data_IF_562567320544
#
_entry.id   IF_562567320544
#
_cell.length_a   1.000
_cell.length_b   1.000
_cell.length_c   1.000
_cell.angle_alpha   90.00
_cell.angle_beta   90.00
_cell.angle_gamma   90.00
#
_symmetry.space_group_name_H-M   'P 1'
#
loop_
_entity.id
_entity.type
_entity.pdbx_description
1 polymer ?
#
# COMPACT_ATOMS: atom_id res chain seq x y z
N UNK A 1 26.54 43.08 5.39
CA UNK A 1 26.14 44.07 6.45
C UNK A 1 24.59 42.98 6.52
N UNK A 2 23.81 42.65 7.85
CA UNK A 2 22.70 42.22 7.99
C UNK A 2 21.47 42.67 8.10
N UNK A 3 20.06 42.22 7.45
CA UNK A 3 19.29 43.20 7.76
C UNK A 3 18.37 42.37 8.57
N UNK A 4 17.61 43.17 9.19
CA UNK A 4 16.67 42.17 10.11
C UNK A 4 14.66 42.89 9.75
N UNK A 5 13.87 41.66 10.02
CA UNK A 5 12.64 42.34 9.59
C UNK A 5 12.03 42.91 11.04
N UNK A 6 11.21 43.88 10.89
CA UNK A 6 10.68 44.23 12.37
C UNK A 6 9.28 43.26 12.42
N UNK A 7 9.41 43.01 13.98
CA UNK A 7 8.57 42.35 14.44
C UNK A 7 7.24 42.29 14.36
N UNK A 8 6.63 43.84 14.37
CA UNK A 8 5.28 44.18 13.85
C UNK A 8 4.88 44.55 12.34
N UNK A 9 5.53 45.24 12.33
CA UNK A 9 5.45 45.38 10.59
C UNK A 9 6.00 44.91 9.35
N UNK A 10 7.10 44.24 9.83
CA UNK A 10 7.57 42.94 9.02
C UNK A 10 8.25 43.92 7.75
N UNK A 11 8.75 44.69 8.24
CA UNK A 11 9.59 45.85 7.17
C UNK A 11 10.98 45.76 7.24
N UNK A 12 12.02 45.96 6.35
CA UNK A 12 13.63 45.72 6.66
C UNK A 12 14.21 46.86 7.51
N UNK A 13 14.64 46.30 8.67
CA UNK A 13 15.45 47.05 9.06
C UNK A 13 16.92 46.82 9.31
N UNK A 14 17.62 47.93 8.70
CA UNK A 14 18.65 48.15 8.17
C UNK A 14 19.53 48.54 9.45
N UNK A 15 21.15 48.26 8.94
CA UNK A 15 21.69 48.77 10.03
C UNK A 15 21.72 49.95 10.84
N UNK A 16 22.24 50.44 11.64
CA UNK A 16 21.72 51.79 12.38
C UNK A 16 20.32 52.04 12.49
N UNK A 17 19.55 51.27 12.27
CA UNK A 17 17.79 52.25 12.39
C UNK A 17 17.39 50.80 14.03
N UNK A 18 16.09 51.46 14.57
CA UNK A 18 15.45 50.79 15.12
C UNK A 18 15.68 50.38 16.30
N UNK A 19 15.00 49.74 17.12
CA UNK A 19 15.89 49.37 18.49
C UNK A 19 15.36 47.54 18.88
N UNK A 20 15.85 47.18 19.89
CA UNK A 20 15.98 45.68 19.98
C UNK A 20 15.04 45.65 21.77
N UNK A 21 14.30 45.19 21.25
CA UNK A 21 13.30 44.72 22.56
C UNK A 21 13.28 43.11 22.83
N UNK A 22 13.68 42.82 24.17
CA UNK A 22 14.14 41.56 25.43
C UNK A 22 13.02 41.50 26.61
N UNK A 23 12.42 40.74 25.99
CA UNK A 23 10.87 40.68 26.77
C UNK A 23 11.24 39.50 27.89
N UNK A 24 10.67 39.47 29.13
CA UNK A 24 11.31 38.56 30.55
C UNK A 24 11.62 37.28 29.76
N UNK A 25 10.75 36.15 28.67
CA UNK A 25 10.60 35.26 28.70
C UNK A 25 11.89 35.13 27.48
N UNK A 26 13.25 35.88 27.40
CA UNK A 26 14.30 35.70 26.41
C UNK A 26 13.72 36.23 24.99
N UNK A 27 12.30 36.14 24.80
CA UNK A 27 12.13 36.68 23.64
C UNK A 27 12.63 37.77 23.05
N UNK A 28 13.59 37.65 21.52
CA UNK A 28 13.69 39.03 20.98
C UNK A 28 12.93 39.89 19.87
N UNK A 29 12.44 40.95 20.09
CA UNK A 29 11.54 42.01 19.09
C UNK A 29 12.32 42.95 18.86
N UNK A 30 12.27 43.06 17.57
CA UNK A 30 12.86 43.93 16.83
C UNK A 30 12.19 44.72 15.80
N UNK A 31 12.41 46.18 16.22
CA UNK A 31 11.45 47.28 16.01
C UNK A 31 12.32 48.71 14.83
N UNK A 32 11.94 49.23 13.45
CA UNK A 32 12.27 50.21 13.13
C UNK A 32 12.10 51.22 13.69
N UNK A 33 11.09 51.61 14.14
CA UNK A 33 10.58 52.82 14.78
C UNK A 33 9.97 53.08 16.13
N UNK A 34 9.48 53.81 16.83
CA UNK A 34 8.31 54.15 17.66
C UNK A 34 7.29 53.85 17.84
N UNK A 35 6.72 53.84 16.58
CA UNK A 35 5.46 53.56 16.45
C UNK A 35 5.33 52.06 16.27
N UNK A 36 6.11 51.32 15.94
CA UNK A 36 6.20 49.81 15.25
C UNK A 36 6.08 49.20 17.25
N UNK A 37 7.30 50.16 17.86
CA UNK A 37 7.34 49.77 19.55
C UNK A 37 6.00 49.81 20.17
N UNK A 38 5.45 50.96 20.09
CA UNK A 38 4.05 51.57 21.17
C UNK A 38 3.12 50.66 20.55
N UNK A 39 3.03 50.29 19.10
CA UNK A 39 1.67 49.63 19.07
C UNK A 39 1.80 47.77 19.53
N UNK A 40 3.28 47.58 19.43
CA UNK A 40 3.36 46.11 19.88
C UNK A 40 3.20 46.24 21.77
N UNK A 41 3.76 46.94 22.02
CA UNK A 41 3.66 47.30 23.25
C UNK A 41 2.19 47.39 23.78
N UNK A 42 1.33 48.61 23.83
CA UNK A 42 -0.06 48.22 23.46
C UNK A 42 -1.15 46.96 23.23
N UNK A 43 -0.40 46.00 22.48
CA UNK A 43 -0.57 44.76 22.67
C UNK A 43 -1.66 44.92 21.54
N UNK A 44 -1.61 45.44 20.23
CA UNK A 44 -1.96 45.75 19.41
C UNK A 44 -1.99 44.38 18.37
N UNK A 45 -2.79 44.07 17.48
CA UNK A 45 -2.53 42.56 16.77
C UNK A 45 -2.45 43.35 15.44
N UNK A 46 -1.01 43.13 15.01
CA UNK A 46 -0.73 43.41 12.98
C UNK A 46 -1.38 43.06 12.05
N UNK A 47 -2.15 41.65 12.48
CA UNK A 47 -3.12 41.40 11.82
C UNK A 47 -4.67 42.53 11.46
N UNK A 48 -4.96 43.28 12.15
CA UNK A 48 -5.61 43.74 12.46
C UNK A 48 -5.35 45.97 11.70
N UNK A 49 -3.90 45.69 11.72
CA UNK A 49 -3.38 46.88 11.25
C UNK A 49 -3.03 47.18 9.98
N UNK A 50 -4.19 48.13 9.13
CA UNK A 50 -4.24 47.62 7.82
C UNK A 50 -2.23 47.91 6.94
N UNK A 51 -1.71 48.44 7.20
CA UNK A 51 -0.25 49.22 6.62
C UNK A 51 0.74 48.02 6.99
N UNK A 52 0.66 46.80 8.10
CA UNK A 52 1.50 46.10 8.19
C UNK A 52 1.51 44.70 6.95
N UNK A 53 2.64 44.28 7.15
CA UNK A 53 2.97 43.28 5.72
C UNK A 53 2.06 42.20 6.28
N UNK A 54 1.83 41.45 7.46
CA UNK A 54 0.65 40.58 8.23
C UNK A 54 -0.59 40.74 7.63
N UNK A 55 -1.07 42.02 8.13
CA UNK A 55 -2.16 42.28 7.26
C UNK A 55 -2.36 42.24 5.74
N UNK A 56 -1.91 42.79 5.38
CA UNK A 56 -1.59 42.55 3.44
C UNK A 56 -1.73 41.12 2.80
N UNK A 57 -0.42 40.17 3.97
CA UNK A 57 -0.76 39.12 3.41
C UNK A 57 -2.15 38.22 3.59
N UNK A 58 -2.45 38.71 4.73
CA UNK A 58 -3.99 38.00 5.25
C UNK A 58 -5.26 38.26 3.84
N UNK A 59 -5.35 39.85 3.77
CA UNK A 59 -6.18 40.24 3.05
C UNK A 59 -5.34 39.94 1.24
N UNK A 60 -4.55 39.08 1.37
CA UNK A 60 -3.97 38.97 -0.64
C UNK A 60 -3.76 40.39 -0.74
N UNK A 61 -3.33 41.55 -0.03
CA UNK A 61 -2.91 42.95 -1.11
C UNK A 61 -1.71 42.67 -1.54
N UNK A 62 -1.30 42.99 -2.74
CA UNK A 62 -0.35 43.30 -3.04
C UNK A 62 0.60 41.55 -3.51
N UNK A 63 -0.12 40.60 -3.61
CA UNK A 63 -0.08 39.62 -4.11
C UNK A 63 -0.80 39.05 -5.45
N UNK A 64 0.98 39.52 -6.07
CA UNK A 64 0.92 39.86 -7.60
C UNK A 64 1.18 37.81 -8.57
N UNK A 65 1.54 37.14 -7.18
CA UNK A 65 1.38 35.56 -8.36
C UNK A 65 0.76 35.06 -7.48
N UNK A 66 -0.13 34.39 -8.67
CA UNK A 66 -0.39 33.18 -8.64
C UNK A 66 0.22 32.26 -8.03
N UNK A 67 0.10 32.11 -6.49
CA UNK A 67 0.80 31.15 -5.76
C UNK A 67 0.72 29.65 -6.44
N UNK A 68 1.63 28.91 -7.49
CA UNK A 68 2.17 28.07 -8.30
C UNK A 68 1.49 26.93 -7.18
N UNK A 69 -0.04 26.46 -7.81
CA UNK A 69 -0.68 25.47 -6.78
C UNK A 69 0.32 24.37 -6.92
N UNK A 70 1.14 23.74 -5.57
CA UNK A 70 2.24 23.16 -5.73
C UNK A 70 1.96 21.90 -6.00
N UNK A 71 1.75 21.89 -7.50
CA UNK A 71 1.24 20.46 -8.20
C UNK A 71 2.24 19.17 -8.10
N UNK A 72 1.21 18.66 -7.06
CA UNK A 72 2.31 17.40 -6.48
C UNK A 72 2.37 15.97 -7.53
N UNK A 73 3.37 16.71 -7.92
CA UNK A 73 4.00 14.93 -8.89
C UNK A 73 3.50 13.78 -8.76
N UNK A 74 2.81 13.61 -9.61
CA UNK A 74 2.39 11.71 -9.49
C UNK A 74 3.73 11.06 -10.76
N UNK A 75 4.55 10.57 -9.70
CA UNK A 75 5.33 9.85 -10.56
C UNK A 75 4.80 8.32 -10.61
N UNK A 76 4.40 7.82 -11.91
CA UNK A 76 4.49 6.42 -11.94
C UNK A 76 4.99 5.49 -12.86
N UNK A 77 6.24 4.54 -12.11
CA UNK A 77 6.76 3.91 -12.27
C UNK A 77 6.85 2.08 -13.27
N UNK A 78 6.53 2.01 -14.19
CA UNK A 78 6.08 0.51 -14.44
C UNK A 78 7.33 -0.04 -15.56
N UNK A 79 8.08 -1.02 -16.12
CA UNK A 79 8.24 -1.90 -15.52
C UNK A 79 9.39 -2.77 -16.15
N UNK A 80 10.17 -3.42 -14.93
CA UNK A 80 11.63 -3.68 -15.22
C UNK A 80 11.22 -5.61 -16.10
N UNK A 81 12.21 -5.59 -17.03
CA UNK A 81 12.76 -7.10 -17.06
C UNK A 81 13.15 -7.77 -15.64
N UNK A 82 12.40 -9.33 -15.72
CA UNK A 82 12.95 -10.37 -15.01
C UNK A 82 14.25 -10.56 -15.45
N UNK A 83 15.44 -11.57 -14.70
CA UNK A 83 16.04 -12.45 -14.88
C UNK A 83 15.44 -13.48 -15.85
N UNK A 84 15.45 -14.29 -17.07
CA UNK A 84 14.83 -15.36 -17.36
C UNK A 84 13.62 -14.83 -18.26
N UNK A 85 12.99 -13.74 -18.33
CA UNK A 85 12.16 -13.48 -18.84
C UNK A 85 12.03 -11.63 -19.54
N UNK A 86 12.50 -11.61 -20.77
CA UNK A 86 12.52 -10.43 -21.62
C UNK A 86 11.10 -9.58 -21.30
N UNK A 87 11.10 -8.35 -21.38
CA UNK A 87 10.03 -7.42 -21.56
C UNK A 87 8.91 -7.97 -22.25
N UNK A 88 9.52 -8.30 -23.03
CA UNK A 88 8.62 -8.83 -24.45
C UNK A 88 7.75 -9.84 -24.48
N UNK A 89 8.46 -10.60 -23.98
CA UNK A 89 7.77 -11.96 -23.74
C UNK A 89 7.05 -11.54 -22.62
N UNK A 90 7.00 -10.99 -21.50
CA UNK A 90 5.57 -10.97 -20.58
C UNK A 90 4.94 -10.11 -21.26
N UNK A 91 4.98 -9.03 -21.89
CA UNK A 91 3.77 -8.24 -22.61
C UNK A 91 3.09 -9.13 -23.39
N UNK A 92 3.87 -9.82 -24.65
CA UNK A 92 3.08 -10.99 -25.20
C UNK A 92 2.11 -11.92 -24.39
N UNK A 93 2.88 -12.40 -23.27
CA UNK A 93 1.84 -13.59 -22.32
C UNK A 93 0.89 -12.82 -21.54
N UNK A 94 0.87 -11.62 -21.56
CA UNK A 94 -0.26 -10.89 -20.57
C UNK A 94 -1.10 -10.09 -21.62
N UNK A 95 -0.35 -10.03 -23.06
CA UNK A 95 -1.83 -9.72 -24.13
C UNK A 95 -2.86 -10.62 -24.54
N UNK A 96 -2.07 -11.92 -24.51
CA UNK A 96 -2.88 -13.03 -24.66
C UNK A 96 -4.50 -12.91 -24.07
N UNK A 97 -5.48 -12.74 -24.93
CA UNK A 97 -6.79 -12.37 -24.75
C UNK A 97 -7.35 -13.64 -23.76
N UNK A 98 -8.28 -13.35 -22.88
CA UNK A 98 -8.82 -14.04 -21.84
C UNK A 98 -9.52 -15.58 -22.24
N UNK A 99 -9.91 -15.49 -23.51
CA UNK A 99 -10.68 -16.42 -23.90
C UNK A 99 -9.57 -17.56 -24.21
N UNK A 100 -8.06 -17.10 -25.08
CA UNK A 100 -7.03 -18.34 -24.98
C UNK A 100 -6.86 -18.63 -23.93
N UNK A 101 -6.53 -17.69 -22.96
CA UNK A 101 -5.86 -18.31 -21.26
C UNK A 101 -6.55 -19.57 -20.36
N UNK A 102 -8.09 -19.46 -20.91
CA UNK A 102 -9.09 -20.20 -20.66
C UNK A 102 -9.03 -21.42 -21.36
N UNK A 103 -9.00 -21.42 -22.72
CA UNK A 103 -9.18 -22.63 -23.35
C UNK A 103 -7.80 -23.53 -23.41
N UNK A 104 -6.49 -22.60 -23.03
CA UNK A 104 -5.08 -23.67 -22.36
C UNK A 104 -5.20 -24.08 -20.68
N UNK A 105 -6.13 -23.44 -20.37
CA UNK A 105 -6.37 -23.65 -19.17
C UNK A 105 -7.32 -24.86 -18.43
N UNK A 106 -8.28 -24.83 -19.87
CA UNK A 106 -9.15 -26.16 -19.77
C UNK A 106 -8.24 -27.58 -20.39
N UNK A 107 -7.64 -27.08 -21.35
CA UNK A 107 -6.66 -27.94 -22.16
C UNK A 107 -6.08 -28.63 -21.03
N UNK A 108 -5.16 -28.11 -19.91
CA UNK A 108 -4.66 -28.56 -18.95
C UNK A 108 -5.21 -29.63 -18.02
N UNK A 109 -6.54 -28.91 -17.80
CA UNK A 109 -7.37 -29.52 -16.79
C UNK A 109 -7.79 -31.19 -17.14
N UNK A 110 -8.08 -30.97 -18.75
CA UNK A 110 -8.52 -32.64 -19.64
C UNK A 110 -7.21 -33.32 -19.08
N UNK A 111 -5.86 -33.02 -19.88
CA UNK A 111 -4.68 -33.59 -20.14
C UNK A 111 -4.48 -34.08 -18.10
N UNK A 112 -4.69 -33.67 -17.15
CA UNK A 112 -4.65 -33.76 -15.95
C UNK A 112 -5.31 -34.81 -15.24
N UNK A 113 -6.37 -34.57 -15.55
CA UNK A 113 -7.20 -35.36 -15.55
C UNK A 113 -7.35 -36.77 -16.12
N UNK A 114 -6.59 -36.90 -17.51
CA UNK A 114 -6.39 -38.29 -18.15
C UNK A 114 -5.13 -38.57 -17.92
N UNK A 115 -4.23 -37.90 -17.58
CA UNK A 115 -2.98 -38.46 -16.89
C UNK A 115 -3.68 -39.66 -15.69
N UNK A 116 -4.18 -38.63 -14.63
CA UNK A 116 -4.55 -39.11 -13.48
C UNK A 116 -5.63 -40.64 -13.69
N UNK A 117 -6.46 -40.10 -13.88
CA UNK A 117 -7.47 -41.45 -14.48
C UNK A 117 -6.52 -43.04 -14.92
N UNK A 118 -5.55 -42.50 -16.03
CA UNK A 118 -4.81 -43.58 -16.57
C UNK A 118 -3.89 -43.54 -14.99
N UNK A 119 -3.28 -43.20 -14.55
CA UNK A 119 -2.37 -43.38 -13.28
C UNK A 119 -3.38 -44.56 -12.33
N UNK A 120 -4.68 -44.02 -12.01
CA UNK A 120 -5.40 -44.83 -11.12
C UNK A 120 -5.74 -45.92 -12.16
N UNK A 121 -5.88 -46.26 -13.27
CA UNK A 121 -6.44 -47.79 -13.99
C UNK A 121 -5.62 -48.43 -13.84
N UNK A 122 -3.90 -48.09 -14.29
CA UNK A 122 -2.48 -48.56 -14.15
C UNK A 122 -2.88 -49.01 -13.03
N UNK A 123 -2.98 -47.67 -11.69
CA UNK A 123 -2.72 -48.69 -10.01
C UNK A 123 -3.69 -50.39 -10.35
N UNK A 124 -4.64 -49.69 -10.45
CA UNK A 124 -5.90 -50.72 -10.23
C UNK A 124 -5.87 -52.08 -11.48
N UNK A 125 -5.15 -52.35 -12.39
CA UNK A 125 -4.30 -53.15 -12.79
C UNK A 125 -3.28 -53.72 -12.61
N UNK A 126 -2.37 -53.17 -12.16
CA UNK A 126 -1.18 -53.01 -10.76
C UNK A 126 -2.03 -54.45 -9.58
N UNK A 127 -3.14 -53.89 -9.24
CA UNK A 127 -3.31 -54.29 -7.83
C UNK A 127 -4.08 -55.63 -8.28
N UNK A 128 -4.77 -55.59 -9.32
CA UNK A 128 -6.02 -56.97 -9.77
C UNK A 128 -5.08 -57.72 -10.56
N UNK A 129 -3.35 -57.65 -11.05
CA UNK A 129 -2.36 -58.57 -11.25
C UNK A 129 -1.78 -58.86 -9.80
N UNK A 130 -1.81 -58.25 -8.78
CA UNK A 130 -0.99 -58.98 -7.31
C UNK A 130 -2.44 -59.39 -6.99
N UNK A 131 -3.70 -59.39 -7.18
CA UNK A 131 -4.24 -60.29 -6.11
C UNK A 131 -4.79 -61.60 -7.24
N UNK A 132 -4.76 -61.49 -8.55
CA UNK A 132 -4.86 -63.05 -9.59
C UNK A 132 -3.74 -63.73 -9.19
N UNK A 133 -2.49 -63.23 -8.74
CA UNK A 133 -0.95 -64.05 -8.45
C UNK A 133 -1.53 -64.56 -6.60
N UNK A 134 -2.33 -63.77 -6.18
CA UNK A 134 -2.46 -64.58 -4.72
C UNK A 134 -3.46 -65.39 -4.67
N UNK A 135 -4.35 -65.80 -6.16
CA UNK A 135 -5.54 -66.93 -6.10
C UNK A 135 -4.47 -68.04 -6.14
N UNK A 136 -3.32 -68.56 -6.65
CA UNK A 136 -2.89 -69.55 -7.03
C UNK A 136 -2.39 -70.14 -5.67
N UNK A 137 -2.51 -69.66 -4.47
CA UNK A 137 -2.20 -70.27 -3.46
C UNK A 137 -3.04 -69.71 -2.06
N UNK A 138 -4.39 -70.43 -1.79
CA UNK A 138 -3.99 -70.96 -0.66
C UNK A 138 -5.44 -71.44 -0.52
N UNK A 139 -5.31 -72.96 -0.06
CA UNK A 139 -6.13 -73.90 0.57
C UNK A 139 -7.66 -73.68 1.32
N UNK A 140 -8.49 -73.66 1.30
CA UNK A 140 -9.72 -73.49 2.09
C UNK A 140 -9.12 -73.95 4.15
N UNK A 141 -9.08 -72.72 4.55
CA UNK A 141 -9.07 -72.85 6.22
C UNK A 141 -10.08 -72.08 6.16
N UNK A 142 -11.59 -72.64 6.57
CA UNK A 142 -12.87 -71.59 7.84
C UNK A 142 -12.53 -72.16 9.07
N UNK A 143 -11.83 -70.76 9.62
CA UNK A 143 -12.23 -70.83 11.09
C UNK A 143 -13.25 -70.39 11.26
N UNK A 144 -14.22 -70.53 12.28
CA UNK A 144 -15.24 -69.99 12.84
C UNK A 144 -14.99 -68.89 14.16
N UNK A 145 -14.83 -67.51 13.66
CA UNK A 145 -14.76 -67.11 14.34
C UNK A 145 -15.26 -65.37 13.18
N UNK A 146 -16.58 -65.89 12.81
CA UNK A 146 -17.39 -64.88 11.87
C UNK A 146 -19.23 -64.37 12.34
N UNK A 147 -18.84 -64.25 13.65
CA UNK A 147 -20.14 -64.21 14.30
C UNK A 147 -20.06 -63.39 15.31
N UNK A 148 -19.64 -61.99 15.26
CA UNK A 148 -20.03 -61.07 15.89
C UNK A 148 -20.34 -59.95 15.47
N UNK A 149 -21.69 -59.51 15.25
CA UNK A 149 -21.62 -58.20 14.30
C UNK A 149 -21.05 -56.86 14.68
N UNK A 150 -20.70 -56.30 14.22
CA UNK A 150 -20.29 -55.04 14.40
C UNK A 150 -21.47 -54.21 15.22
N UNK A 151 -21.48 -53.45 16.08
CA UNK A 151 -22.11 -52.85 16.99
C UNK A 151 -22.68 -51.45 15.95
N UNK A 152 -23.89 -50.94 15.97
CA UNK A 152 -24.93 -50.07 14.86
C UNK A 152 -24.36 -48.27 15.47
N UNK A 153 -23.21 -48.04 14.65
CA UNK A 153 -23.02 -46.44 15.09
C UNK A 153 -24.54 -45.88 15.79
N UNK A 154 -24.30 -45.19 16.81
CA UNK A 154 -25.71 -44.17 17.12
C UNK A 154 -25.48 -42.67 16.31
N UNK A 155 -26.82 -42.18 15.56
CA UNK A 155 -26.91 -40.94 14.58
C UNK A 155 -26.94 -39.95 15.61
N UNK A 156 -25.93 -39.37 15.68
CA UNK A 156 -26.06 -37.86 16.21
C UNK A 156 -27.21 -36.85 15.85
N UNK A 157 -28.30 -36.67 15.94
CA UNK A 157 -29.56 -35.38 15.70
C UNK A 157 -29.50 -34.50 16.99
N UNK A 158 -28.25 -33.52 16.42
CA UNK A 158 -28.89 -31.97 17.10
C UNK A 158 -29.55 -31.26 16.75
N UNK A 159 -30.67 -30.74 17.31
CA UNK A 159 -31.65 -29.69 17.06
C UNK A 159 -30.62 -28.19 16.73
#
# INVERSE_FOLDING_TARGET
>A
MRTYDDTFSGEKIYPGKGKLYVRGDSKIFRFQNGKSESLFLQRKNPRRIAWTVLYRRQHKKGISEEVAKKRTRRTVKHQRAIVGASLDVIKERRSMRPEARLAARQAAIKEGKEKKQAAEKQKREKARTAAAASRGQTSRIQSKQGAKGSAPKVAAKTR
#
